data_IF_147395641197
#
_entry.id   IF_147395641197
#
_cell.length_a   1.000
_cell.length_b   1.000
_cell.length_c   1.000
_cell.angle_alpha   90.00
_cell.angle_beta   90.00
_cell.angle_gamma   90.00
#
_symmetry.space_group_name_H-M   'P 1'
#
loop_
_entity.id
_entity.type
_entity.pdbx_description
1 polymer ?
#
# COMPACT_ATOMS: atom_id res chain seq x y z
N UNK A 1 14.34 11.17 5.00
CA UNK A 1 13.05 11.98 4.28
C UNK A 1 12.94 13.21 4.82
N UNK A 2 13.39 14.22 5.66
CA UNK A 2 13.09 15.47 5.49
C UNK A 2 13.59 16.25 4.16
N UNK A 3 14.97 15.73 4.17
CA UNK A 3 15.53 16.65 2.37
C UNK A 3 14.96 16.13 1.49
N UNK A 4 14.43 14.83 1.51
CA UNK A 4 13.96 14.25 0.60
C UNK A 4 12.30 14.61 0.03
N UNK A 5 11.87 15.49 0.85
CA UNK A 5 10.38 16.05 0.65
C UNK A 5 10.49 17.37 0.31
N UNK A 6 11.79 18.05 1.49
CA UNK A 6 12.02 19.81 0.90
C UNK A 6 12.62 20.11 0.54
N UNK A 7 13.61 19.49 -0.46
CA UNK A 7 14.40 19.72 -1.70
C UNK A 7 14.29 19.28 -2.89
N UNK A 8 14.85 19.94 -3.91
CA UNK A 8 14.41 19.38 -5.54
C UNK A 8 15.97 18.68 -5.58
N UNK A 9 16.71 18.03 -4.81
CA UNK A 9 18.07 17.61 -4.81
C UNK A 9 17.86 16.20 -5.93
N UNK A 10 16.62 15.02 -4.95
CA UNK A 10 16.38 14.24 -4.97
C UNK A 10 14.99 13.77 -6.16
N UNK A 11 14.34 14.63 -5.56
CA UNK A 11 12.35 14.24 -6.05
C UNK A 11 12.26 15.69 -6.93
N UNK A 12 11.60 15.88 -8.08
CA UNK A 12 11.09 16.73 -9.05
C UNK A 12 9.60 16.57 -8.32
N UNK A 13 9.08 17.68 -7.56
CA UNK A 13 7.28 17.69 -7.08
C UNK A 13 6.91 18.62 -8.34
N UNK A 14 5.42 18.54 -8.78
CA UNK A 14 4.93 19.22 -9.24
C UNK A 14 4.85 20.72 -9.18
N UNK A 15 4.48 20.72 -7.58
CA UNK A 15 3.81 22.51 -7.38
C UNK A 15 4.49 22.11 -5.44
N UNK A 16 4.48 23.34 -5.03
CA UNK A 16 4.85 23.29 -3.08
C UNK A 16 3.75 22.85 -2.18
N UNK A 17 2.69 22.36 -2.77
CA UNK A 17 1.49 22.01 -1.77
C UNK A 17 0.71 20.32 -2.21
N UNK A 18 1.74 19.59 -3.42
CA UNK A 18 1.81 18.50 -3.37
C UNK A 18 2.39 17.46 -2.10
N UNK A 19 1.51 16.76 -1.39
CA UNK A 19 1.67 16.72 0.20
C UNK A 19 2.41 14.99 0.10
N UNK A 20 3.38 14.66 1.06
CA UNK A 20 3.70 13.28 1.01
C UNK A 20 3.55 12.82 2.14
N UNK A 21 3.67 11.62 2.64
CA UNK A 21 3.32 11.09 4.31
C UNK A 21 4.61 9.64 4.17
N UNK A 22 5.12 9.02 4.93
CA UNK A 22 5.98 8.10 4.71
C UNK A 22 6.70 6.95 6.14
N UNK A 23 6.39 6.00 6.41
CA UNK A 23 7.35 5.01 7.23
C UNK A 23 8.11 4.43 6.78
N UNK A 24 9.29 4.36 7.42
CA UNK A 24 10.16 3.07 7.68
C UNK A 24 10.63 2.55 8.87
N UNK A 25 10.00 0.75 8.09
CA UNK A 25 9.73 -0.02 8.96
C UNK A 25 11.36 -0.90 9.27
N UNK A 26 12.09 -1.35 10.06
CA UNK A 26 12.51 -2.22 10.09
C UNK A 26 12.16 -3.69 9.95
N UNK A 27 12.42 -4.28 8.87
CA UNK A 27 11.61 -5.73 8.89
C UNK A 27 11.61 -6.82 9.69
N UNK A 28 12.71 -6.86 10.98
CA UNK A 28 13.11 -7.53 11.77
C UNK A 28 12.93 -7.51 13.28
N UNK A 29 11.93 -6.40 13.01
CA UNK A 29 11.25 -6.66 14.85
C UNK A 29 10.55 -5.00 14.68
N UNK A 30 10.05 -4.89 13.69
CA UNK A 30 8.86 -3.60 13.58
C UNK A 30 9.12 -2.31 13.89
N UNK A 31 10.73 -1.79 14.40
CA UNK A 31 11.00 -0.74 15.10
C UNK A 31 10.72 0.30 13.71
N UNK A 32 9.73 1.19 13.92
CA UNK A 32 9.96 2.61 13.04
C UNK A 32 11.12 3.54 13.29
N UNK A 33 12.15 3.50 12.00
CA UNK A 33 13.37 4.10 12.09
C UNK A 33 13.03 5.40 11.68
N UNK A 34 12.03 5.58 10.58
CA UNK A 34 11.82 7.62 10.17
C UNK A 34 10.35 7.56 9.76
N UNK A 35 9.84 8.47 9.99
CA UNK A 35 8.94 8.55 9.31
C UNK A 35 8.72 10.10 9.93
N UNK A 36 7.62 10.58 8.20
CA UNK A 36 7.61 12.24 7.96
C UNK A 36 5.99 12.23 7.22
N UNK A 37 5.49 12.95 8.11
CA UNK A 37 3.84 12.61 7.67
C UNK A 37 3.36 14.40 6.84
N UNK A 38 4.55 15.01 6.34
CA UNK A 38 3.77 16.11 5.49
C UNK A 38 5.11 17.12 4.94
N UNK A 39 4.96 17.15 3.58
CA UNK A 39 5.66 18.19 2.89
C UNK A 39 5.32 19.61 3.17
N UNK A 40 6.92 20.72 3.86
CA UNK A 40 6.53 22.18 3.76
C UNK A 40 5.50 22.50 5.05
N UNK A 41 5.62 21.24 6.33
CA UNK A 41 4.92 21.63 7.22
C UNK A 41 5.70 22.86 8.31
N UNK A 42 4.21 23.51 8.34
CA UNK A 42 4.34 24.56 9.26
C UNK A 42 5.66 24.29 10.52
N UNK A 43 6.35 25.22 10.57
CA UNK A 43 7.57 25.39 11.65
C UNK A 43 7.08 25.78 13.02
N UNK A 44 5.76 25.73 13.53
CA UNK A 44 5.09 26.80 14.49
C UNK A 44 4.01 25.83 14.95
N UNK A 45 4.12 24.50 14.71
CA UNK A 45 2.58 23.39 15.04
C UNK A 45 3.81 21.97 15.60
N UNK A 46 3.80 22.07 17.16
CA UNK A 46 4.14 20.79 17.34
C UNK A 46 2.93 19.85 17.79
N UNK A 47 3.65 18.80 17.44
CA UNK A 47 2.15 17.77 18.08
C UNK A 47 0.94 18.02 16.91
N UNK A 48 1.12 18.70 15.78
CA UNK A 48 0.00 18.66 15.05
C UNK A 48 -0.29 16.88 14.21
N UNK A 49 -1.81 16.92 13.62
CA UNK A 49 -2.20 16.00 12.59
C UNK A 49 -0.41 15.30 11.55
N UNK A 50 -0.09 13.93 12.04
CA UNK A 50 0.72 13.00 11.60
C UNK A 50 0.07 12.45 10.19
N UNK A 51 -0.06 12.55 8.94
CA UNK A 51 -0.86 11.69 8.34
C UNK A 51 -0.18 10.58 7.91
N UNK A 52 0.96 10.13 8.39
CA UNK A 52 1.34 9.20 8.69
C UNK A 52 1.02 8.02 9.07
N UNK A 53 0.30 8.26 9.83
CA UNK A 53 -0.25 7.34 10.78
C UNK A 53 -2.16 7.29 10.56
N UNK A 54 -2.72 8.48 9.92
CA UNK A 54 -3.85 8.42 9.35
C UNK A 54 -4.52 7.59 8.16
N UNK A 55 -5.71 7.14 8.60
CA UNK A 55 -6.29 6.32 7.53
C UNK A 55 -7.37 6.68 7.02
N UNK A 56 -7.56 7.67 6.75
CA UNK A 56 -8.28 8.80 5.79
C UNK A 56 -8.18 8.77 4.43
N UNK A 57 -7.12 8.33 3.74
CA UNK A 57 -6.67 8.23 2.11
C UNK A 57 -6.68 7.16 2.18
N UNK A 58 -7.04 6.54 0.65
CA UNK A 58 -7.57 5.02 0.27
C UNK A 58 -5.81 4.87 -0.59
N UNK A 59 -5.62 3.70 -0.14
CA UNK A 59 -4.06 3.06 -0.26
C UNK A 59 -4.50 2.50 -1.75
N UNK A 60 -5.55 2.58 -2.57
CA UNK A 60 -5.78 1.51 -3.63
C UNK A 60 -5.15 0.14 -3.61
N UNK A 61 -4.39 -0.19 -5.04
CA UNK A 61 -3.76 -1.39 -5.44
C UNK A 61 -2.86 -1.69 -4.59
N UNK A 62 -2.34 -0.70 -3.71
CA UNK A 62 -1.26 -0.97 -2.76
C UNK A 62 -1.53 -2.07 -1.91
N UNK A 63 -3.40 -2.59 -1.93
CA UNK A 63 -4.17 -3.73 -0.87
C UNK A 63 -3.54 -5.04 -1.19
N UNK A 64 -4.24 -4.59 -3.20
CA UNK A 64 -3.88 -6.33 -3.66
C UNK A 64 -3.02 -7.26 -3.06
N UNK A 65 -2.02 -7.37 -2.54
CA UNK A 65 -0.98 -8.15 -2.10
C UNK A 65 -1.24 -8.44 -1.01
N UNK A 66 -2.04 -7.88 -0.01
CA UNK A 66 -2.18 -8.39 1.14
C UNK A 66 -3.93 -8.65 1.27
N UNK A 67 -4.55 -8.16 0.59
CA UNK A 67 -5.92 -8.62 0.24
C UNK A 67 -6.38 -9.53 -0.30
N UNK A 68 -5.27 -9.98 -0.86
CA UNK A 68 -6.26 -10.90 -2.29
C UNK A 68 -5.42 -11.73 -2.47
N UNK A 69 -3.61 -11.21 -3.12
CA UNK A 69 -2.92 -12.78 -3.61
C UNK A 69 -2.44 -12.93 -2.47
N UNK A 70 -2.31 -13.12 -1.37
CA UNK A 70 -1.14 -13.37 -0.07
C UNK A 70 -2.45 -14.43 0.20
N UNK A 71 -3.62 -13.93 0.42
CA UNK A 71 -4.08 -15.23 1.17
C UNK A 71 -4.91 -16.35 0.37
N UNK A 72 -5.19 -15.77 -0.93
CA UNK A 72 -4.92 -16.70 -1.54
C UNK A 72 -3.63 -18.09 -1.90
N UNK A 73 -2.84 -17.95 -2.24
CA UNK A 73 -1.42 -18.42 -1.87
C UNK A 73 -1.81 -18.92 -1.09
N UNK A 74 -1.67 -18.75 0.17
CA UNK A 74 -2.16 -19.01 1.83
C UNK A 74 -2.93 -20.10 1.87
N UNK A 75 -3.84 -20.13 0.83
CA UNK A 75 -5.14 -21.20 1.60
C UNK A 75 -5.13 -22.21 -0.06
N UNK A 76 -4.29 -22.03 -0.74
CA UNK A 76 -4.45 -22.73 -1.18
C UNK A 76 -5.65 -22.19 -2.52
N UNK A 77 -5.77 -21.62 -2.81
CA UNK A 77 -6.34 -20.74 -3.99
C UNK A 77 -5.92 -20.80 -5.35
N UNK A 78 -4.29 -20.59 -5.37
CA UNK A 78 -3.29 -20.84 -6.33
C UNK A 78 -2.19 -21.58 -5.79
N UNK A 79 -1.62 -22.95 -6.48
CA UNK A 79 -0.54 -23.33 -6.06
C UNK A 79 0.89 -22.49 -6.83
N UNK A 80 1.15 -22.02 -7.72
CA UNK A 80 1.90 -21.20 -8.16
C UNK A 80 1.95 -19.59 -8.73
N UNK A 81 2.78 -19.03 -9.02
CA UNK A 81 2.89 -17.91 -9.38
C UNK A 81 2.76 -17.83 -11.12
N UNK A 82 2.37 -18.77 -11.86
CA UNK A 82 2.40 -19.02 -12.83
C UNK A 82 0.43 -19.49 -13.05
N UNK A 83 0.09 -19.64 -11.97
CA UNK A 83 -1.52 -19.70 -12.06
C UNK A 83 -2.16 -18.65 -12.90
N UNK A 84 -3.27 -18.93 -13.70
CA UNK A 84 -3.55 -18.49 -14.85
C UNK A 84 -4.71 -17.88 -14.54
N UNK A 85 -5.02 -17.41 -14.28
CA UNK A 85 -6.23 -16.25 -14.21
C UNK A 85 -7.36 -14.93 -15.61
N UNK A 86 -8.21 -14.74 -15.41
CA UNK A 86 -9.35 -13.97 -16.23
C UNK A 86 -9.30 -12.68 -15.66
N UNK A 87 -8.11 -11.71 -16.82
CA UNK A 87 -8.48 -10.35 -16.53
C UNK A 87 -9.58 -9.93 -18.55
N UNK A 88 -10.95 -10.38 -17.66
CA UNK A 88 -12.33 -10.19 -19.04
C UNK A 88 -13.00 -9.48 -18.27
N UNK A 89 -13.98 -9.06 -19.49
CA UNK A 89 -14.93 -7.97 -18.64
C UNK A 89 -15.89 -8.92 -17.30
N UNK A 90 -15.74 -8.42 -16.17
CA UNK A 90 -16.37 -8.65 -14.92
C UNK A 90 -16.87 -7.35 -14.05
N UNK A 91 -18.05 -8.13 -13.44
CA UNK A 91 -19.23 -7.37 -12.20
C UNK A 91 -18.38 -7.58 -10.80
N UNK A 92 -18.23 -6.90 -10.41
CA UNK A 92 -18.41 -6.72 -9.14
C UNK A 92 -19.36 -7.75 -8.22
N UNK A 93 -18.82 -9.22 -7.41
CA UNK A 93 -19.63 -10.38 -7.12
C UNK A 93 -21.21 -9.55 -6.62
N UNK A 94 -22.35 -10.10 -7.12
CA UNK A 94 -23.30 -10.05 -6.55
C UNK A 94 -24.36 -8.90 -7.08
N UNK A 95 -23.76 -7.81 -7.80
CA UNK A 95 -23.95 -7.27 -8.87
C UNK A 95 -23.73 -6.84 -9.84
N UNK A 96 -24.24 -6.10 -10.56
CA UNK A 96 -24.57 -5.55 -12.37
C UNK A 96 -23.28 -4.67 -12.52
N UNK A 97 -22.56 -4.32 -11.21
CA UNK A 97 -22.08 -2.90 -11.25
C UNK A 97 -20.35 -3.51 -12.13
N UNK A 98 -20.06 -3.24 -13.31
CA UNK A 98 -19.04 -2.98 -13.89
C UNK A 98 -17.49 -2.83 -13.21
N UNK A 99 -16.25 -3.93 -13.12
CA UNK A 99 -15.57 -3.64 -12.44
C UNK A 99 -14.93 -3.34 -13.20
N UNK A 100 -13.98 -2.02 -13.63
CA UNK A 100 -12.96 -1.47 -14.92
C UNK A 100 -11.57 -1.70 -14.18
N UNK A 101 -10.14 -2.39 -15.05
CA UNK A 101 -8.70 -1.95 -15.31
C UNK A 101 -8.86 -0.66 -15.28
N UNK A 102 -7.61 0.10 -14.81
CA UNK A 102 -7.19 1.94 -14.86
C UNK A 102 -7.16 1.86 -16.07
N UNK A 103 -6.82 0.95 -17.14
CA UNK A 103 -6.23 1.37 -18.49
C UNK A 103 -7.84 0.78 -19.59
N UNK A 104 -9.11 0.30 -18.78
CA UNK A 104 -9.92 -0.16 -19.38
C UNK A 104 -10.03 -1.32 -20.73
N UNK A 105 -8.28 -2.01 -20.15
CA UNK A 105 -7.85 -3.12 -21.32
C UNK A 105 -8.09 -4.67 -20.46
N UNK A 106 -8.71 -5.63 -21.15
CA UNK A 106 -8.70 -6.94 -20.70
C UNK A 106 -7.44 -7.83 -21.48
N UNK A 107 -7.03 -8.60 -20.73
CA UNK A 107 -6.05 -9.08 -21.33
C UNK A 107 -5.96 -10.64 -21.32
N UNK A 108 -7.02 -10.79 -21.06
CA UNK A 108 -7.50 -12.34 -21.52
C UNK A 108 -7.07 -13.20 -20.02
N UNK A 109 -6.48 -14.32 -20.53
CA UNK A 109 -5.85 -15.32 -19.82
C UNK A 109 -4.20 -14.79 -19.78
N UNK A 110 -3.64 -14.76 -18.43
CA UNK A 110 -2.51 -14.11 -17.53
C UNK A 110 -2.04 -14.85 -16.31
N UNK A 111 -0.95 -15.16 -16.16
CA UNK A 111 -0.33 -15.65 -14.81
C UNK A 111 -0.84 -14.61 -13.68
N UNK A 112 -1.33 -15.20 -12.32
CA UNK A 112 -0.99 -14.40 -11.76
C UNK A 112 0.56 -13.20 -11.13
N UNK A 113 0.78 -13.80 -11.76
CA UNK A 113 2.37 -12.62 -11.99
C UNK A 113 1.92 -11.85 -12.64
N UNK A 114 1.73 -11.96 -13.82
CA UNK A 114 1.13 -10.54 -14.57
C UNK A 114 0.44 -9.98 -14.56
N UNK A 115 -0.70 -10.77 -13.71
CA UNK A 115 -1.59 -9.79 -13.07
C UNK A 115 -1.40 -8.78 -12.21
N UNK A 116 -0.64 -9.28 -11.18
CA UNK A 116 0.16 -8.71 -10.39
C UNK A 116 0.98 -7.26 -10.25
N UNK A 117 2.02 -7.28 -11.91
CA UNK A 117 3.14 -7.25 -12.35
C UNK A 117 2.53 -5.72 -12.85
N UNK A 118 0.91 -5.73 -13.86
CA UNK A 118 0.17 -4.78 -14.49
C UNK A 118 -1.00 -4.12 -13.85
N UNK A 119 -1.11 -4.63 -12.31
CA UNK A 119 -2.18 -4.55 -11.19
C UNK A 119 -3.80 -4.35 -11.75
N UNK A 120 -4.22 -5.62 -12.19
CA UNK A 120 -5.59 -5.79 -12.53
C UNK A 120 -6.43 -5.73 -11.83
N UNK A 121 -7.17 -4.82 -12.07
CA UNK A 121 -8.52 -4.85 -11.01
C UNK A 121 -9.73 -6.12 -10.81
N UNK A 122 -9.95 -6.32 -12.02
CA UNK A 122 -10.53 -7.93 -12.34
C UNK A 122 -10.01 -8.91 -11.49
N UNK A 123 -8.83 -9.13 -11.84
CA UNK A 123 -8.05 -10.62 -11.34
C UNK A 123 -7.80 -10.75 -9.58
N UNK A 124 -7.86 -9.02 -8.99
CA UNK A 124 -7.87 -8.73 -7.62
C UNK A 124 -9.13 -9.41 -7.20
N UNK A 125 -10.33 -8.74 -7.60
CA UNK A 125 -11.74 -8.94 -6.86
C UNK A 125 -11.93 -10.22 -7.01
N UNK A 126 -11.63 -10.63 -8.57
CA UNK A 126 -12.33 -12.23 -8.38
C UNK A 126 -11.11 -13.30 -7.86
N UNK A 127 -10.06 -12.39 -7.38
CA UNK A 127 -9.35 -13.39 -5.92
C UNK A 127 -9.67 -13.20 -4.91
N UNK A 128 -10.28 -12.22 -4.67
CA UNK A 128 -10.80 -12.07 -3.05
C UNK A 128 -11.93 -12.68 -3.08
N UNK A 129 -13.01 -13.04 -4.15
CA UNK A 129 -14.23 -13.77 -4.25
C UNK A 129 -13.50 -14.84 -4.12
N UNK A 130 -12.76 -15.85 -4.54
CA UNK A 130 -12.02 -17.35 -4.27
C UNK A 130 -11.73 -17.36 -2.89
N UNK A 131 -11.22 -16.57 -2.40
CA UNK A 131 -10.80 -16.29 -0.92
C UNK A 131 -11.80 -16.50 0.03
N UNK A 132 -12.53 -15.35 -0.58
CA UNK A 132 -13.69 -15.34 0.75
C UNK A 132 -13.68 -14.05 1.69
N UNK A 133 -14.51 -12.90 1.77
CA UNK A 133 -14.07 -11.94 2.42
C UNK A 133 -13.95 -11.94 3.86
N UNK A 134 -14.79 -13.42 4.60
CA UNK A 134 -13.93 -13.20 6.12
C UNK A 134 -12.45 -14.04 5.99
N UNK A 135 -12.22 -14.98 5.11
CA UNK A 135 -11.06 -15.56 5.36
C UNK A 135 -9.43 -14.03 5.10
N UNK A 136 -9.95 -13.39 3.90
CA UNK A 136 -9.32 -12.21 4.22
C UNK A 136 -9.13 -11.02 5.00
N UNK A 137 -10.29 -10.80 5.63
CA UNK A 137 -10.56 -10.14 6.92
C UNK A 137 -9.61 -10.68 8.15
N UNK A 138 -9.70 -11.96 8.28
CA UNK A 138 -8.47 -12.36 9.31
C UNK A 138 -7.24 -12.48 8.64
N UNK A 139 -6.82 -12.64 7.87
CA UNK A 139 -5.28 -12.64 6.97
C UNK A 139 -5.34 -11.37 7.20
N UNK A 140 -5.83 -10.18 6.77
CA UNK A 140 -5.50 -8.73 7.47
C UNK A 140 -5.24 -8.89 8.69
N UNK A 141 -6.21 -8.71 9.65
CA UNK A 141 -6.25 -8.38 10.72
C UNK A 141 -4.61 -9.27 11.42
N UNK A 142 -4.20 -10.16 10.83
CA UNK A 142 -2.98 -11.00 11.46
C UNK A 142 -1.75 -9.93 10.25
N UNK A 143 -1.90 -8.86 10.11
CA UNK A 143 -0.97 -7.81 9.03
C UNK A 143 -1.18 -6.90 9.74
N UNK A 144 -2.08 -6.67 11.21
CA UNK A 144 -2.58 -4.93 12.03
C UNK A 144 -3.45 -4.19 10.77
N UNK A 145 -3.88 -4.60 9.99
CA UNK A 145 -5.05 -3.63 8.99
C UNK A 145 -6.55 -4.24 9.37
N UNK A 146 -7.59 -3.79 9.75
CA UNK A 146 -9.05 -4.28 9.68
C UNK A 146 -9.88 -3.32 9.47
N UNK A 147 -10.97 -3.82 9.25
CA UNK A 147 -12.14 -2.72 8.63
C UNK A 147 -13.26 -3.28 9.62
N UNK A 148 -14.59 -2.36 9.58
CA UNK A 148 -15.53 -2.68 10.51
C UNK A 148 -16.70 -3.89 9.63
N UNK A 149 -16.46 -3.81 8.69
CA UNK A 149 -16.87 -4.79 7.52
C UNK A 149 -16.31 -4.64 5.99
N UNK A 150 -15.73 -6.10 5.59
CA UNK A 150 -14.91 -6.09 4.55
C UNK A 150 -15.85 -6.43 3.25
N UNK A 151 -15.61 -5.38 2.29
CA UNK A 151 -16.58 -6.18 0.91
C UNK A 151 -15.74 -5.82 -0.33
N UNK A 152 -16.15 -6.64 -1.65
CA UNK A 152 -15.78 -6.42 -2.76
C UNK A 152 -14.46 -5.50 -3.05
N UNK A 153 -15.27 -4.14 -2.75
CA UNK A 153 -14.41 -2.98 -3.45
C UNK A 153 -12.81 -2.86 -2.41
N UNK A 154 -12.87 -3.55 -0.99
CA UNK A 154 -11.62 -3.70 -0.34
C UNK A 154 -10.59 -4.33 -1.00
N UNK A 155 -11.00 -5.34 -2.26
CA UNK A 155 -9.62 -5.97 -2.87
C UNK A 155 -8.80 -4.65 -3.97
N UNK A 156 -9.43 -3.73 -3.98
CA UNK A 156 -8.39 -2.58 -4.85
C UNK A 156 -8.40 -1.38 -3.74
N UNK A 157 -9.14 -1.29 -2.64
CA UNK A 157 -9.06 0.09 -1.90
C UNK A 157 -9.01 -0.05 -0.49
N UNK A 158 -8.40 0.65 0.60
CA UNK A 158 -8.46 0.40 1.70
C UNK A 158 -9.48 1.62 2.48
N UNK A 159 -10.21 2.17 1.31
CA UNK A 159 -11.80 3.33 1.74
C UNK A 159 -12.78 2.19 2.74
N UNK A 160 -12.77 3.21 3.58
CA UNK A 160 -13.97 2.39 5.00
C UNK A 160 -15.36 3.44 5.30
N UNK A 161 -16.13 2.66 5.82
CA UNK A 161 -17.33 3.59 6.02
C UNK A 161 -17.16 4.20 7.71
N UNK A 162 -16.33 3.29 8.41
CA UNK A 162 -15.75 3.69 9.64
C UNK A 162 -14.25 5.07 9.51
N UNK A 163 -14.34 6.13 10.38
CA UNK A 163 -12.68 6.96 10.14
C UNK A 163 -12.09 6.54 11.44
N UNK A 164 -12.46 5.50 12.14
CA UNK A 164 -11.28 5.27 13.02
C UNK A 164 -10.05 4.79 12.96
N UNK A 165 -8.67 5.22 13.48
CA UNK A 165 -7.56 4.98 12.95
C UNK A 165 -7.25 3.33 12.75
N UNK A 166 -8.19 3.05 13.58
CA UNK A 166 -7.67 1.01 13.50
C UNK A 166 -7.87 1.11 12.21
N UNK A 167 -9.09 0.98 11.82
CA UNK A 167 -9.47 0.83 10.42
C UNK A 167 -8.74 1.02 9.30
N UNK A 168 -8.66 0.64 7.78
CA UNK A 168 -8.13 0.63 6.82
C UNK A 168 -6.67 1.19 7.08
N UNK A 169 -6.25 1.79 5.88
CA UNK A 169 -4.61 1.52 5.76
C UNK A 169 -3.86 3.16 6.44
N UNK A 170 -2.58 3.12 6.43
CA UNK A 170 -1.35 4.51 6.63
C UNK A 170 -0.30 3.93 6.57
N UNK A 171 0.48 5.15 6.15
CA UNK A 171 1.78 4.99 5.91
C UNK A 171 2.53 3.95 6.79
N UNK A 172 2.30 3.81 8.10
CA UNK A 172 2.66 3.12 9.29
C UNK A 172 2.30 1.38 9.03
N UNK A 173 0.57 1.51 8.87
CA UNK A 173 0.26 0.21 8.94
C UNK A 173 0.74 -0.48 7.59
N UNK A 174 1.03 0.09 6.67
CA UNK A 174 1.43 -0.79 4.92
C UNK A 174 3.12 -1.23 4.92
N UNK A 175 3.77 -0.09 5.88
CA UNK A 175 5.28 -0.45 5.79
C UNK A 175 5.30 -1.76 7.19
N UNK A 176 5.11 -1.51 7.63
CA UNK A 176 4.54 -2.99 8.79
C UNK A 176 3.49 -4.18 8.21
N UNK A 177 2.42 -4.01 7.72
CA UNK A 177 2.14 -5.76 6.78
C UNK A 177 3.23 -5.65 5.39
N UNK A 178 3.52 -5.07 4.81
CA UNK A 178 4.78 -5.39 3.96
C UNK A 178 6.32 -5.72 4.37
N UNK A 179 6.77 -5.08 5.26
CA UNK A 179 7.69 -5.54 6.26
C UNK A 179 7.76 -7.40 6.35
N UNK A 180 6.45 -8.15 6.57
CA UNK A 180 5.96 -9.45 6.67
C UNK A 180 6.30 -10.19 5.73
N UNK A 181 6.15 -10.09 4.45
CA UNK A 181 6.96 -9.94 3.38
C UNK A 181 8.05 -10.50 3.02
N UNK A 182 8.82 -9.20 3.27
CA UNK A 182 10.29 -9.08 3.54
C UNK A 182 11.12 -10.02 4.73
N UNK A 183 10.66 -10.01 5.78
CA UNK A 183 10.87 -11.30 6.94
C UNK A 183 10.62 -12.51 7.16
N UNK A 184 9.86 -12.95 5.68
CA UNK A 184 9.38 -14.67 5.82
C UNK A 184 8.14 -15.12 6.23
N UNK A 185 7.10 -13.93 6.92
CA UNK A 185 5.83 -13.92 6.99
C UNK A 185 5.19 -13.45 8.44
N UNK A 186 6.05 -12.73 8.84
CA UNK A 186 6.65 -12.67 10.45
C UNK A 186 5.76 -11.15 10.23
N UNK A 187 4.75 -10.65 11.14
CA UNK A 187 3.91 -9.12 11.56
C UNK A 187 5.01 -8.96 12.58
N UNK A 188 5.31 -7.32 12.47
CA UNK A 188 5.52 -6.93 13.52
C UNK A 188 4.62 -5.58 13.93
N UNK A 189 4.43 -5.33 15.26
CA UNK A 189 3.43 -3.59 15.53
C UNK A 189 4.14 -2.81 15.17
N UNK A 190 4.43 -1.91 14.69
CA UNK A 190 5.06 -0.83 14.89
C UNK A 190 5.28 -0.18 15.98
N UNK A 191 6.89 0.01 16.31
CA UNK A 191 7.63 0.05 17.78
C UNK A 191 8.19 1.35 17.42
N UNK A 192 7.85 2.79 18.63
CA UNK A 192 8.61 3.86 18.30
C UNK A 192 9.61 3.90 19.61
N UNK A 193 9.71 3.02 20.83
CA UNK A 193 10.17 3.08 21.65
C UNK A 193 10.39 1.70 21.99
N UNK A 194 11.84 1.48 22.37
CA UNK A 194 12.92 0.66 23.09
C UNK A 194 12.79 0.63 24.33
N UNK A 195 12.78 1.39 24.82
CA UNK A 195 13.04 1.87 26.70
C UNK A 195 12.38 2.83 27.00
N UNK A 196 11.99 2.93 28.19
CA UNK A 196 11.55 4.06 29.06
C UNK A 196 12.26 4.26 30.29
N UNK A 197 12.91 4.63 30.96
CA UNK A 197 14.00 5.27 32.03
C UNK A 197 12.73 6.09 33.18
N UNK A 198 12.53 6.07 34.20
CA UNK A 198 11.45 6.29 35.08
C UNK A 198 12.19 7.58 36.16
N UNK A 199 11.58 8.55 36.76
CA UNK A 199 12.44 9.80 37.23
C UNK A 199 12.58 8.77 39.03
N UNK A 200 12.35 7.82 39.10
CA UNK A 200 12.71 6.57 40.23
C UNK A 200 13.95 6.06 40.32
N UNK A 201 14.54 5.80 39.14
CA UNK A 201 15.43 4.66 38.16
C UNK A 201 14.82 3.73 38.09
N UNK A 202 13.54 3.30 37.77
CA UNK A 202 13.46 1.96 37.49
C UNK A 202 13.35 2.07 35.98
N UNK A 203 13.25 0.61 35.25
CA UNK A 203 13.20 1.12 33.45
C UNK A 203 12.71 -0.04 33.00
N UNK A 204 11.81 0.10 31.61
CA UNK A 204 11.06 -0.59 31.34
C UNK A 204 11.39 -0.65 29.65
N UNK A 205 11.75 -1.69 29.18
CA UNK A 205 12.15 -2.57 27.44
C UNK A 205 10.91 -2.64 27.14
N UNK A 206 10.90 -2.52 25.81
CA UNK A 206 9.37 -2.64 24.84
C UNK A 206 10.34 -3.41 23.85
N UNK A 207 9.59 -4.51 23.30
CA UNK A 207 10.23 -5.47 22.11
C UNK A 207 8.98 -5.64 21.92
N UNK A 208 8.61 -6.41 20.59
CA UNK A 208 7.34 -6.95 19.79
C UNK A 208 8.44 -8.45 19.29
N UNK A 209 7.59 -9.28 20.09
CA UNK A 209 7.86 -11.09 19.46
C UNK A 209 7.71 -11.68 18.05
N UNK A 210 6.72 -10.20 17.21
CA UNK A 210 6.16 -10.68 16.20
C UNK A 210 5.16 -11.75 16.45
N UNK A 211 4.14 -12.09 14.81
CA UNK A 211 3.38 -13.04 15.00
C UNK A 211 3.37 -13.44 13.95
N UNK A 212 3.00 -15.08 12.85
CA UNK A 212 3.47 -15.43 11.62
C UNK A 212 2.14 -15.01 11.59
N UNK A 213 1.60 -13.92 10.76
CA UNK A 213 0.59 -13.51 9.35
C UNK A 213 0.93 -14.65 8.24
N UNK A 214 1.97 -15.03 7.88
CA UNK A 214 1.24 -16.11 6.84
C UNK A 214 2.53 -17.09 6.19
N UNK A 215 2.57 -17.97 5.99
CA UNK A 215 4.18 -18.99 5.49
C UNK A 215 5.20 -18.23 5.00
N UNK A 216 5.99 -19.04 4.74
CA UNK A 216 7.33 -18.58 4.63
C UNK A 216 7.59 -18.78 2.84
N UNK A 217 6.60 -19.45 2.49
CA UNK A 217 6.66 -19.92 0.89
C UNK A 217 5.44 -19.04 0.33
N UNK A 218 4.29 -18.68 0.68
CA UNK A 218 3.59 -17.31 0.56
C UNK A 218 4.30 -16.14 0.64
N UNK A 219 5.42 -15.73 1.39
CA UNK A 219 6.02 -14.28 1.61
C UNK A 219 7.15 -14.78 0.51
N UNK A 220 8.01 -15.80 0.00
CA UNK A 220 8.18 -15.68 -1.10
C UNK A 220 8.10 -15.72 -2.39
N UNK A 221 6.48 -16.36 -2.53
CA UNK A 221 6.01 -16.23 -3.92
C UNK A 221 5.45 -15.15 -4.01
N UNK A 222 4.61 -13.95 -3.40
CA UNK A 222 4.37 -12.77 -3.16
C UNK A 222 5.38 -11.71 -3.20
N UNK A 223 7.02 -11.94 -2.78
CA UNK A 223 7.72 -11.02 -3.30
C UNK A 223 8.68 -11.44 -4.60
N UNK A 224 8.50 -12.80 -4.64
CA UNK A 224 8.86 -12.90 -6.48
C UNK A 224 7.54 -12.27 -7.44
N UNK A 225 6.97 -12.16 -7.33
CA UNK A 225 5.86 -11.31 -7.88
C UNK A 225 5.82 -9.84 -8.09
N UNK A 226 6.25 -9.42 -6.71
CA UNK A 226 6.39 -8.19 -6.77
C UNK A 226 7.78 -7.26 -7.21
N UNK A 227 8.50 -8.28 -7.29
CA UNK A 227 10.01 -7.55 -7.91
C UNK A 227 9.76 -7.58 -9.01
N UNK A 228 8.45 -8.00 -10.15
CA UNK A 228 8.21 -8.04 -11.38
C UNK A 228 7.21 -6.53 -11.65
N UNK A 229 6.68 -5.77 -10.78
CA UNK A 229 6.13 -5.03 -10.79
C UNK A 229 7.40 -4.03 -11.09
N UNK A 230 8.31 -4.14 -10.41
CA UNK A 230 9.45 -3.39 -10.53
C UNK A 230 10.64 -3.42 -11.62
N UNK A 231 10.71 -4.62 -11.86
CA UNK A 231 11.28 -4.72 -13.45
C UNK A 231 10.63 -4.41 -14.47
N UNK A 232 9.55 -4.82 -14.37
CA UNK A 232 8.50 -4.96 -16.01
C UNK A 232 7.18 -4.40 -16.12
N UNK A 233 6.73 -3.69 -14.76
CA UNK A 233 5.66 -3.54 -14.26
C UNK A 233 5.02 -2.50 -13.70
N UNK A 234 3.99 -1.50 -13.22
CA UNK A 234 4.07 0.03 -13.24
C UNK A 234 4.36 -0.27 -11.71
N UNK A 235 5.68 -0.08 -11.23
CA UNK A 235 6.55 0.23 -10.08
C UNK A 235 7.94 0.80 -10.74
N UNK A 236 7.76 0.76 -12.26
CA UNK A 236 9.32 0.61 -12.80
C UNK A 236 10.27 1.87 -12.19
N UNK A 237 9.39 3.13 -12.32
CA UNK A 237 9.86 4.13 -11.64
C UNK A 237 11.14 4.09 -10.06
N UNK A 238 10.32 3.04 -9.68
CA UNK A 238 11.28 2.93 -8.27
C UNK A 238 12.46 1.68 -8.33
N UNK A 239 12.62 1.04 -9.89
CA UNK A 239 13.70 0.12 -9.95
C UNK A 239 15.31 0.66 -9.62
N UNK A 240 15.94 -0.36 -9.21
CA UNK A 240 17.24 0.10 -9.01
C UNK A 240 17.97 -1.41 -9.08
N UNK A 241 18.63 -1.66 -10.33
CA UNK A 241 19.37 -2.33 -10.89
C UNK A 241 20.33 -3.75 -10.01
N UNK A 242 20.98 -2.90 -8.32
CA UNK A 242 21.83 -3.27 -7.84
C UNK A 242 21.33 -3.69 -6.53
N UNK A 243 19.93 -3.16 -6.53
CA UNK A 243 18.91 -3.57 -5.10
C UNK A 243 18.10 -4.76 -5.36
N UNK A 244 18.28 -5.86 -4.60
CA UNK A 244 16.92 -7.00 -4.40
C UNK A 244 15.94 -6.21 -3.51
N UNK A 245 14.97 -6.13 -4.30
CA UNK A 245 13.31 -5.41 -3.64
C UNK A 245 12.64 -5.67 -4.23
N UNK A 246 11.24 -5.63 -3.92
CA UNK A 246 9.77 -5.86 -4.25
C UNK A 246 8.92 -4.85 -4.10
N UNK A 247 7.93 -4.49 -4.38
CA UNK A 247 7.40 -3.40 -4.14
C UNK A 247 5.92 -3.63 -5.03
N UNK A 248 5.00 -2.32 -4.93
CA UNK A 248 3.64 -1.65 -5.13
C UNK A 248 3.49 -0.92 -5.29
N UNK A 249 2.73 -0.61 -6.72
CA UNK A 249 2.44 1.25 -6.75
C UNK A 249 0.89 0.96 -5.98
N UNK A 250 0.26 1.85 -5.48
CA UNK A 250 -1.22 2.19 -5.64
C UNK A 250 -1.90 3.28 -5.94
N UNK A 251 -3.02 3.36 -6.80
CA UNK A 251 -3.86 4.76 -7.08
C UNK A 251 -4.83 4.40 -6.82
N UNK A 252 -5.53 5.52 -6.24
CA UNK A 252 -6.99 5.66 -5.80
C UNK A 252 -7.80 6.37 -6.98
N UNK A 253 -9.18 6.24 -6.60
CA UNK A 253 -9.95 7.11 -8.08
C UNK A 253 -11.41 7.72 -7.12
N UNK A 254 -11.42 8.59 -8.47
CA UNK A 254 -12.64 9.76 -7.94
C UNK A 254 -13.94 9.06 -8.12
N UNK A 255 -15.01 9.43 -7.35
CA UNK A 255 -16.05 8.94 -7.88
C UNK A 255 -16.93 9.97 -9.44
N UNK A 256 -17.77 8.98 -9.71
CA UNK A 256 -18.62 9.87 -10.98
C UNK A 256 -19.17 10.83 -10.54
N UNK A 257 -19.39 11.06 -9.35
CA UNK A 257 -19.94 12.80 -9.29
C UNK A 257 -18.95 13.45 -8.98
N UNK A 258 -17.60 13.20 -8.56
CA UNK A 258 -16.48 14.32 -8.04
C UNK A 258 -16.01 13.93 -9.81
N UNK A 259 -15.90 13.46 -10.46
CA UNK A 259 -15.31 13.55 -11.43
C UNK A 259 -15.90 14.28 -12.47
N UNK A 260 -17.16 14.90 -12.50
CA UNK A 260 -18.41 15.43 -13.53
C UNK A 260 -18.70 16.92 -12.47
N UNK A 261 -18.23 16.95 -11.06
CA UNK A 261 -18.26 18.42 -10.80
C UNK A 261 -17.31 18.88 -10.30
N UNK A 262 -16.20 18.28 -10.16
CA UNK A 262 -15.15 18.84 -9.31
C UNK A 262 -13.79 18.90 -10.69
N UNK A 263 -13.69 18.05 -11.20
CA UNK A 263 -12.50 17.47 -12.48
C UNK A 263 -12.46 17.92 -13.70
N UNK A 264 -11.88 19.45 -13.83
CA UNK A 264 -11.64 19.67 -15.06
C UNK A 264 -10.91 19.21 -15.86
N UNK A 265 -10.22 18.82 -15.50
CA UNK A 265 -8.80 17.78 -16.39
C UNK A 265 -9.43 16.39 -17.49
N UNK A 266 -9.35 16.13 -18.87
CA UNK A 266 -9.74 15.65 -19.32
C UNK A 266 -8.30 14.49 -19.58
N UNK A 267 -7.56 14.41 -18.80
CA UNK A 267 -6.79 13.37 -19.01
C UNK A 267 -6.45 12.32 -17.71
N UNK A 268 -5.65 11.69 -17.46
CA UNK A 268 -5.33 10.86 -16.02
C UNK A 268 -5.30 11.18 -14.81
N UNK A 269 -5.77 11.41 -14.07
CA UNK A 269 -6.29 11.86 -12.64
C UNK A 269 -6.60 11.03 -11.37
N UNK A 270 -5.38 11.28 -10.43
CA UNK A 270 -6.29 10.35 -9.22
C UNK A 270 -6.04 11.45 -7.75
N UNK A 271 -6.37 11.29 -6.64
CA UNK A 271 -6.54 11.79 -5.56
C UNK A 271 -5.31 11.29 -4.60
N UNK A 272 -5.47 10.38 -4.93
CA UNK A 272 -3.67 9.56 -4.16
C UNK A 272 -2.85 8.78 -5.04
N UNK A 273 -1.66 8.63 -4.89
CA UNK A 273 -0.54 7.57 -5.53
C UNK A 273 0.39 7.30 -4.32
N UNK A 274 0.68 5.97 -4.16
CA UNK A 274 1.29 5.36 -3.39
C UNK A 274 2.01 4.40 -4.01
N UNK A 275 3.31 4.09 -3.46
CA UNK A 275 4.39 3.40 -3.11
C UNK A 275 4.52 2.39 -2.28
N UNK A 276 4.23 0.65 -2.08
CA UNK A 276 4.96 0.14 -0.92
C UNK A 276 6.12 -0.30 -1.39
N UNK A 277 7.15 -0.92 -0.74
CA UNK A 277 8.29 -1.60 -1.11
C UNK A 277 9.08 -2.01 -0.25
N UNK A 278 10.06 -2.73 -0.11
CA UNK A 278 11.34 -3.37 0.87
C UNK A 278 11.88 -3.62 0.24
N UNK A 279 13.28 -4.04 0.92
CA UNK A 279 14.20 -4.42 0.90
C UNK A 279 14.45 -5.70 1.88
N UNK A 280 15.29 -6.36 2.56
CA UNK A 280 16.06 -7.71 3.10
C UNK A 280 16.07 -7.25 4.68
N UNK A 281 16.27 -5.66 4.44
CA UNK A 281 15.93 -4.99 6.27
C UNK A 281 14.74 -3.74 6.30
N UNK A 282 14.48 -3.20 5.04
CA UNK A 282 13.55 -1.89 5.75
C UNK A 282 12.51 -2.28 4.60
N UNK A 283 11.08 -2.35 5.56
CA UNK A 283 10.22 -1.96 4.24
C UNK A 283 9.73 -0.18 4.32
N UNK A 284 9.06 0.43 3.42
CA UNK A 284 9.03 1.61 3.35
C UNK A 284 7.69 1.65 2.68
N UNK A 285 7.01 2.65 2.95
CA UNK A 285 5.13 2.86 2.40
C UNK A 285 5.46 4.36 2.27
N UNK A 286 4.45 4.82 1.23
CA UNK A 286 4.85 5.77 0.80
C UNK A 286 3.41 6.28 0.45
N UNK A 287 2.63 7.55 0.97
CA UNK A 287 1.66 8.09 -0.01
C UNK A 287 1.79 9.30 -0.35
N UNK A 288 1.17 10.19 -1.54
CA UNK A 288 1.23 10.88 -2.02
C UNK A 288 0.28 11.79 -2.22
N UNK A 289 -0.41 12.81 -2.65
CA UNK A 289 -1.53 13.30 -2.80
C UNK A 289 -1.64 14.87 -1.86
N UNK A 290 -3.03 15.73 -2.48
CA UNK A 290 -3.39 16.78 -2.26
C UNK A 290 -4.13 17.02 -0.87
N UNK A 291 -3.99 17.72 0.30
CA UNK A 291 -4.75 17.73 1.51
C UNK A 291 -5.87 17.99 1.59
N UNK A 292 -6.54 18.87 0.07
CA UNK A 292 -7.94 18.65 -0.63
C UNK A 292 -7.76 17.58 -1.16
N UNK A 293 -8.34 16.49 -1.37
CA UNK A 293 -8.80 15.46 -2.11
C UNK A 293 -9.11 15.52 -3.46
N UNK A 294 -9.71 16.86 -3.36
CA UNK A 294 -10.61 17.63 -4.95
C UNK A 294 -9.32 18.34 -5.89
N UNK A 295 -8.47 18.53 -5.42
CA UNK A 295 -7.23 18.83 -5.84
C UNK A 295 -6.40 17.34 -6.60
N UNK A 296 -6.41 16.77 -8.24
CA UNK A 296 -5.91 16.12 -8.99
C UNK A 296 -4.36 16.08 -8.54
N UNK A 297 -4.14 15.05 -8.17
CA UNK A 297 -2.39 14.41 -9.17
C UNK A 297 -2.63 14.36 -10.20
N UNK A 298 -1.47 15.06 -10.68
CA UNK A 298 -1.98 15.24 -12.78
C UNK A 298 -0.23 14.78 -13.28
N UNK A 299 0.13 14.30 -14.80
CA UNK A 299 1.24 14.21 -15.02
C UNK A 299 2.23 13.27 -14.43
N UNK A 300 3.24 14.44 -14.10
CA UNK A 300 4.56 13.92 -13.55
C UNK A 300 4.65 14.19 -11.82
N UNK A 301 3.22 14.22 -11.11
CA UNK A 301 2.78 14.05 -10.05
C UNK A 301 2.89 12.41 -9.69
N UNK A 302 2.42 11.72 -10.39
CA UNK A 302 2.25 10.66 -10.56
C UNK A 302 3.07 9.28 -9.75
N UNK A 303 4.95 10.52 -10.80
CA UNK A 303 5.78 9.74 -10.55
C UNK A 303 6.73 9.44 -8.94
N UNK A 304 5.36 10.93 -8.46
CA UNK A 304 6.30 11.04 -6.85
C UNK A 304 6.54 9.93 -6.32
N UNK A 305 5.69 9.41 -5.87
CA UNK A 305 5.78 8.32 -4.85
C UNK A 305 6.41 7.47 -5.18
N UNK A 306 7.01 6.56 -6.11
CA UNK A 306 8.21 5.77 -6.42
C UNK A 306 9.18 6.96 -6.61
N UNK A 307 9.36 7.95 -6.22
CA UNK A 307 10.87 8.38 -6.44
C UNK A 307 11.18 8.58 -5.13
N UNK A 308 9.74 9.17 -4.38
CA UNK A 308 10.30 9.22 -2.62
C UNK A 308 10.75 8.22 -2.08
N UNK A 309 10.27 6.92 -2.59
CA UNK A 309 10.59 5.62 -2.32
C UNK A 309 12.36 5.35 -2.36
N UNK A 310 12.74 5.23 -4.06
CA UNK A 310 14.03 5.15 -4.75
C UNK A 310 14.99 5.76 -4.14
#
# INVERSE_FOLDING_TARGET
LWDIYNSDQYVSYPDDDLQVASTVVDVSNGKVIAQLGARHQASNVSFGTNQAVETNRDWGSSMKPITDYAPALEYGVYDSTASIVHDVPYNYPGTDTPLYNWDHVYFGNITIQYALQQSRNVTAVETLNKVGLDRAKTFLNGLGIDYPSMHYANAISSNTTESNKKYGASSEKMAAAYAAFANGGIYHKPMYINKIVFSDGSEKEFSDAGTRAMKETTAYMMTEMMKTVLTYGTGRGAYLPWLPQAGKTGTSNYTDEEIEKYIKNTGYVAPDEMFVGYTRKYAMAVWTGYSNRLTPIIGDGFLVAGKVYR
#
